data_IF_680956246954
#
_entry.id   IF_680956246954
#
_cell.length_a   1.000
_cell.length_b   1.000
_cell.length_c   1.000
_cell.angle_alpha   90.00
_cell.angle_beta   90.00
_cell.angle_gamma   90.00
#
_symmetry.space_group_name_H-M   'P 1'
#
loop_
_entity.id
_entity.type
_entity.pdbx_description
1 polymer ?
#
# COMPACT_ATOMS: atom_id res chain seq x y z
N UNK A 1 21.22 50.14 -22.02
CA UNK A 1 19.78 50.40 -21.71
C UNK A 1 19.49 49.44 -20.92
N UNK A 2 19.47 47.84 -20.57
CA UNK A 2 18.89 46.64 -20.24
C UNK A 2 18.99 47.19 -17.93
N UNK A 3 20.28 47.96 -17.39
CA UNK A 3 20.45 47.82 -16.65
C UNK A 3 18.91 48.74 -15.84
N UNK A 4 18.91 49.95 -16.42
CA UNK A 4 18.14 50.78 -16.37
C UNK A 4 15.81 50.36 -16.41
N UNK A 5 15.99 49.01 -17.16
CA UNK A 5 15.01 48.61 -16.99
C UNK A 5 14.68 47.29 -15.81
N UNK A 6 15.71 46.70 -15.37
CA UNK A 6 15.79 45.64 -14.38
C UNK A 6 15.62 46.88 -13.04
N UNK A 7 16.08 47.63 -12.84
CA UNK A 7 16.09 48.62 -11.91
C UNK A 7 14.49 49.22 -11.36
N UNK A 8 13.85 49.31 -12.63
CA UNK A 8 12.66 50.09 -13.10
C UNK A 8 11.46 48.87 -12.44
N UNK A 9 11.81 47.33 -13.09
CA UNK A 9 11.04 46.63 -12.58
C UNK A 9 11.50 45.93 -10.95
N UNK A 10 12.35 46.24 -9.90
CA UNK A 10 12.75 45.62 -8.90
C UNK A 10 11.80 47.20 -8.55
N UNK A 11 11.64 48.11 -8.37
CA UNK A 11 10.60 49.55 -7.70
C UNK A 11 9.48 48.97 -8.03
N UNK A 12 8.72 49.05 -8.83
CA UNK A 12 7.63 48.60 -8.94
C UNK A 12 7.08 47.12 -8.65
N UNK A 13 7.57 45.92 -9.18
CA UNK A 13 7.28 45.21 -8.10
C UNK A 13 7.62 44.46 -6.69
N UNK A 14 8.08 45.54 -5.97
CA UNK A 14 8.14 45.77 -4.28
C UNK A 14 7.59 46.91 -4.10
N UNK A 15 7.07 48.03 -4.44
CA UNK A 15 6.14 48.89 -4.02
C UNK A 15 4.56 48.97 -4.21
N UNK A 16 4.20 48.38 -3.11
CA UNK A 16 2.20 48.88 -2.94
C UNK A 16 1.87 46.88 -2.95
N UNK A 17 2.58 46.18 -3.35
CA UNK A 17 2.02 44.53 -3.06
C UNK A 17 1.98 44.27 -2.06
N UNK A 18 1.00 44.25 -1.12
CA UNK A 18 0.27 43.33 -0.22
C UNK A 18 0.65 41.82 -0.47
N UNK A 19 1.07 41.77 -0.09
CA UNK A 19 2.09 39.61 0.14
C UNK A 19 0.62 38.67 0.08
N UNK A 20 -0.84 39.38 -0.04
CA UNK A 20 -2.22 38.70 0.32
C UNK A 20 -2.83 38.95 -1.17
N UNK A 21 -1.96 37.84 -2.01
CA UNK A 21 -3.22 37.38 -3.32
C UNK A 21 -2.59 35.77 -3.85
N UNK A 22 -2.83 35.14 -3.02
CA UNK A 22 -1.99 33.34 -3.58
C UNK A 22 -3.67 33.32 -4.51
N UNK A 23 -2.86 33.21 -5.55
CA UNK A 23 -3.67 32.52 -6.85
C UNK A 23 -4.23 31.22 -7.13
N UNK A 24 -5.54 31.51 -6.46
CA UNK A 24 -6.28 30.13 -6.21
C UNK A 24 -7.69 30.39 -5.64
N UNK A 25 -8.07 29.75 -5.95
CA UNK A 25 -9.55 29.22 -4.93
C UNK A 25 -9.74 29.89 -3.46
N UNK A 26 -10.30 30.73 -3.02
CA UNK A 26 -10.18 31.34 -1.59
C UNK A 26 -10.25 30.65 -0.39
N UNK A 27 -9.23 30.28 0.36
CA UNK A 27 -9.33 29.54 1.39
C UNK A 27 -10.21 30.60 2.61
N UNK A 28 -11.81 30.90 2.11
CA UNK A 28 -12.24 31.06 3.20
C UNK A 28 -12.28 30.34 4.80
N UNK A 29 -12.27 30.32 5.89
CA UNK A 29 -11.77 29.73 6.89
C UNK A 29 -13.71 28.97 7.51
N UNK A 30 -14.70 29.92 7.06
CA UNK A 30 -15.72 29.20 6.73
C UNK A 30 -16.33 27.41 6.20
N UNK A 31 -15.88 27.32 5.03
CA UNK A 31 -15.68 26.16 4.47
C UNK A 31 -14.84 24.93 4.77
N UNK A 32 -13.54 25.17 6.06
CA UNK A 32 -12.98 24.31 6.66
C UNK A 32 -13.85 23.68 7.70
N UNK A 33 -14.31 24.34 8.29
CA UNK A 33 -15.25 24.46 9.61
C UNK A 33 -16.43 23.33 9.44
N UNK A 34 -17.22 23.66 8.22
CA UNK A 34 -18.23 22.24 7.53
C UNK A 34 -17.52 21.69 7.59
N UNK A 35 -16.57 21.74 6.25
CA UNK A 35 -15.73 19.90 6.30
C UNK A 35 -15.19 19.15 7.84
N UNK A 36 -14.96 20.05 8.44
CA UNK A 36 -14.06 19.13 9.52
C UNK A 36 -15.68 18.49 10.00
N UNK A 37 -16.77 19.20 10.69
CA UNK A 37 -17.88 18.74 11.29
C UNK A 37 -18.44 17.55 10.22
N UNK A 38 -18.14 17.42 9.15
CA UNK A 38 -18.55 15.90 8.89
C UNK A 38 -17.41 14.62 8.57
N UNK A 39 -16.47 15.06 8.99
CA UNK A 39 -15.12 13.99 9.32
C UNK A 39 -15.34 12.82 10.60
N UNK A 40 -16.68 12.76 10.70
CA UNK A 40 -17.11 11.86 11.70
C UNK A 40 -17.05 10.24 11.13
N UNK A 41 -15.46 10.04 10.89
CA UNK A 41 -15.74 8.46 10.48
C UNK A 41 -16.37 7.38 11.51
N UNK A 42 -17.49 7.13 11.54
CA UNK A 42 -17.41 6.25 12.81
C UNK A 42 -16.56 5.17 13.15
N UNK A 43 -16.87 5.31 14.59
CA UNK A 43 -15.19 3.76 14.99
C UNK A 43 -15.39 2.69 14.16
N UNK A 44 -14.37 2.21 13.72
CA UNK A 44 -14.00 1.33 13.43
C UNK A 44 -14.64 0.02 13.72
N UNK A 45 -15.50 -1.09 13.11
CA UNK A 45 -16.29 -2.16 13.90
C UNK A 45 -15.24 -3.11 14.63
N UNK A 46 -15.07 -3.32 15.73
CA UNK A 46 -14.48 -4.02 16.27
C UNK A 46 -13.93 -5.06 15.59
N UNK A 47 -12.33 -5.16 15.38
CA UNK A 47 -12.13 -6.54 14.10
C UNK A 47 -12.07 -8.45 14.97
N UNK A 48 -12.15 -8.98 14.12
CA UNK A 48 -13.02 -10.11 14.42
C UNK A 48 -12.16 -11.17 15.84
N UNK A 49 -12.65 -11.60 16.34
CA UNK A 49 -12.44 -12.58 17.45
C UNK A 49 -10.79 -13.23 16.61
N UNK A 50 -9.44 -13.71 17.49
CA UNK A 50 -8.09 -13.68 17.30
C UNK A 50 -8.52 -15.33 16.64
N UNK A 51 -9.64 -15.95 17.05
CA UNK A 51 -9.42 -17.43 16.79
C UNK A 51 -9.66 -17.39 15.44
N UNK A 52 -10.94 -16.47 15.24
CA UNK A 52 -11.86 -16.64 13.66
C UNK A 52 -10.55 -16.08 12.68
N UNK A 53 -9.28 -15.01 13.11
CA UNK A 53 -8.53 -14.61 12.28
C UNK A 53 -7.43 -15.26 12.39
N UNK A 54 -7.61 -16.64 13.01
CA UNK A 54 -6.20 -17.53 13.11
C UNK A 54 -6.40 -18.88 12.30
N UNK A 55 -8.17 -19.23 12.43
CA UNK A 55 -8.23 -20.23 11.99
C UNK A 55 -8.14 -20.40 10.43
N UNK A 56 -7.45 -21.31 9.92
CA UNK A 56 -7.48 -21.88 8.64
C UNK A 56 -6.14 -21.34 7.71
N UNK A 57 -5.42 -20.54 8.64
CA UNK A 57 -4.63 -19.70 8.25
C UNK A 57 -2.61 -20.56 8.78
N UNK A 58 -2.54 -21.85 8.35
CA UNK A 58 -1.10 -22.10 9.25
C UNK A 58 -0.35 -21.87 7.87
N UNK A 59 -0.88 -22.39 6.88
CA UNK A 59 0.32 -22.80 5.66
C UNK A 59 0.19 -21.39 4.38
N UNK A 60 0.87 -20.16 4.83
CA UNK A 60 0.95 -19.10 3.93
C UNK A 60 2.48 -19.51 3.29
N UNK A 61 2.40 -19.11 1.30
CA UNK A 61 3.12 -18.99 0.93
C UNK A 61 4.10 -18.02 1.57
N UNK A 62 5.47 -17.94 1.16
CA UNK A 62 6.50 -17.71 1.92
C UNK A 62 7.81 -17.13 0.57
N UNK A 63 8.24 -16.07 0.00
CA UNK A 63 9.23 -16.12 -1.03
C UNK A 63 10.33 -16.08 -0.19
N UNK A 64 10.93 -17.31 -1.13
CA UNK A 64 12.58 -17.74 -0.12
C UNK A 64 13.40 -18.26 -1.28
N UNK A 65 14.58 -18.93 -1.07
CA UNK A 65 15.38 -19.92 -1.86
C UNK A 65 14.38 -20.24 -2.96
N UNK A 66 15.85 -20.44 -4.19
CA UNK A 66 14.77 -21.02 -5.33
C UNK A 66 15.42 -22.31 -5.70
N UNK A 67 14.07 -23.59 -5.12
CA UNK A 67 14.64 -24.77 -4.97
C UNK A 67 13.47 -25.94 -6.16
N UNK A 68 13.76 -26.92 -5.82
CA UNK A 68 12.92 -27.68 -6.33
C UNK A 68 11.54 -28.40 -5.61
N UNK A 69 10.93 -28.29 -5.98
CA UNK A 69 8.99 -28.48 -5.66
C UNK A 69 9.14 -30.00 -5.15
N UNK A 70 8.87 -29.91 -3.67
CA UNK A 70 9.20 -31.41 -2.86
C UNK A 70 7.67 -32.24 -3.20
N UNK A 71 7.05 -31.96 -3.90
CA UNK A 71 5.75 -32.61 -4.37
C UNK A 71 5.95 -33.86 -5.28
N UNK A 72 5.43 -34.96 -4.81
CA UNK A 72 5.32 -36.41 -5.71
C UNK A 72 5.15 -36.26 -6.66
N UNK A 73 6.41 -36.17 -7.81
CA UNK A 73 5.64 -36.41 -9.54
C UNK A 73 5.93 -34.71 -9.70
N UNK A 74 6.27 -34.17 -8.86
CA UNK A 74 6.47 -32.82 -9.59
C UNK A 74 7.70 -32.60 -9.79
N UNK A 75 8.53 -31.98 -11.16
CA UNK A 75 9.93 -31.78 -11.21
C UNK A 75 9.80 -30.51 -12.00
N UNK A 76 9.23 -29.01 -11.10
CA UNK A 76 9.25 -27.77 -11.05
C UNK A 76 10.26 -27.76 -9.92
N UNK A 77 10.41 -26.14 -11.00
CA UNK A 77 11.62 -25.35 -9.57
C UNK A 77 10.67 -23.93 -9.07
N UNK A 78 10.50 -24.02 -7.83
CA UNK A 78 9.55 -22.89 -7.11
C UNK A 78 10.60 -21.62 -6.52
N UNK A 79 10.59 -20.58 -6.38
CA UNK A 79 10.76 -19.51 -5.14
C UNK A 79 9.70 -19.66 -4.23
N UNK A 80 8.98 -20.50 -4.01
CA UNK A 80 7.83 -20.01 -3.11
C UNK A 80 8.28 -21.47 -2.32
N UNK A 81 7.88 -20.99 -0.56
CA UNK A 81 7.98 -22.07 0.37
C UNK A 81 6.97 -22.05 1.07
N UNK A 82 6.16 -23.07 1.96
CA UNK A 82 5.35 -22.88 3.19
C UNK A 82 6.13 -22.64 4.02
N UNK A 83 4.89 -21.22 4.90
CA UNK A 83 5.83 -20.83 5.89
C UNK A 83 6.21 -21.84 7.46
N UNK A 84 4.94 -22.45 7.60
CA UNK A 84 4.50 -23.58 8.69
C UNK A 84 5.33 -24.87 8.07
N UNK A 85 5.42 -25.59 7.38
CA UNK A 85 6.01 -26.36 6.58
C UNK A 85 7.42 -26.72 6.30
N UNK A 86 8.42 -25.35 6.07
CA UNK A 86 9.06 -24.75 5.11
C UNK A 86 9.57 -25.77 3.84
N UNK A 87 8.38 -25.87 3.00
CA UNK A 87 8.47 -26.84 2.12
C UNK A 87 8.41 -25.90 0.89
N UNK A 88 9.14 -26.40 -0.34
CA UNK A 88 9.43 -25.77 -1.32
C UNK A 88 8.15 -26.48 -2.39
N UNK A 89 6.92 -25.47 -2.98
CA UNK A 89 5.71 -25.89 -3.30
C UNK A 89 5.50 -25.10 -5.02
N UNK A 90 5.02 -25.72 -5.86
CA UNK A 90 5.18 -24.87 -6.91
C UNK A 90 3.41 -24.60 -6.84
N UNK A 91 3.74 -22.77 -6.75
CA UNK A 91 2.23 -21.86 -6.83
C UNK A 91 2.44 -21.23 -8.54
N UNK A 92 2.08 -22.30 -9.50
CA UNK A 92 1.73 -21.40 -10.76
C UNK A 92 0.55 -21.97 -11.70
N UNK A 93 0.21 -20.82 -12.39
CA UNK A 93 -1.18 -20.78 -12.74
C UNK A 93 -1.64 -22.93 -13.63
N UNK A 94 -0.42 -22.58 -13.97
CA UNK A 94 -0.72 -24.82 -14.59
C UNK A 94 -0.18 -25.90 -13.61
N UNK A 95 0.58 -25.40 -12.66
CA UNK A 95 0.78 -26.07 -11.09
C UNK A 95 1.26 -25.84 -10.07
N UNK A 96 -0.22 -25.68 -9.06
CA UNK A 96 -0.20 -25.23 -7.77
C UNK A 96 0.23 -26.26 -7.03
N UNK A 97 1.15 -27.15 -6.72
CA UNK A 97 1.51 -28.51 -5.64
C UNK A 97 1.06 -27.47 -4.63
N UNK A 98 0.95 -26.33 -4.43
CA UNK A 98 0.94 -25.50 -2.56
C UNK A 98 -0.52 -26.09 -1.99
N UNK A 99 -1.64 -25.89 -3.19
CA UNK A 99 -3.25 -25.83 -2.58
C UNK A 99 -2.94 -27.81 -2.59
N UNK A 100 -2.42 -28.46 -3.24
CA UNK A 100 -2.78 -29.82 -2.98
C UNK A 100 -2.19 -30.67 -1.83
N UNK A 101 -0.96 -30.14 -1.44
CA UNK A 101 -0.42 -30.57 -0.63
C UNK A 101 -0.50 -30.12 1.12
N UNK A 102 -1.26 -28.87 1.39
CA UNK A 102 -1.66 -28.21 2.40
C UNK A 102 -3.12 -28.84 2.84
N UNK A 103 -3.81 -29.02 2.05
CA UNK A 103 -5.16 -29.91 2.36
C UNK A 103 -4.95 -31.16 2.77
N UNK A 104 -3.56 -32.00 2.29
CA UNK A 104 -3.47 -33.59 2.64
C UNK A 104 -2.80 -33.32 3.90
N UNK A 105 -2.63 -32.71 4.75
CA UNK A 105 -1.20 -32.63 6.07
C UNK A 105 -2.05 -32.10 6.90
N UNK A 106 -3.58 -32.48 7.02
CA UNK A 106 -4.02 -31.82 8.17
C UNK A 106 -5.50 -33.17 8.51
N UNK A 107 -5.41 -34.13 7.79
CA UNK A 107 -5.96 -35.49 8.25
C UNK A 107 -4.89 -36.37 8.66
#
# INVERSE_FOLDING_TARGET
>A
MGQFRNELAFVLCNRGITKEAKRGRPSTSVLKEELQLKKRKGSPAPPPPKDIRKDGAEHWPKVGGSLWCKFPKCKGYSTISCNKCGVNLCLNKNNNCFEIIIKNKDD
#
